data_IF_900973012149
#
_entry.id   IF_900973012149
#
_cell.length_a   1.000
_cell.length_b   1.000
_cell.length_c   1.000
_cell.angle_alpha   90.00
_cell.angle_beta   90.00
_cell.angle_gamma   90.00
#
_symmetry.space_group_name_H-M   'P 1'
#
loop_
_entity.id
_entity.type
_entity.pdbx_description
1 polymer ?
#
# COMPACT_ATOMS: atom_id res chain seq x y z
N UNK A 1 23.42 -13.20 3.32
CA UNK A 1 23.60 -13.99 2.00
C UNK A 1 24.61 -12.62 1.07
N UNK A 2 24.03 -11.70 0.89
CA UNK A 2 25.28 -10.71 -0.08
C UNK A 2 26.85 -11.13 0.18
N UNK A 3 27.11 -10.95 2.03
CA UNK A 3 28.58 -11.07 2.10
C UNK A 3 29.06 -12.65 1.56
N UNK A 4 27.78 -13.29 2.06
CA UNK A 4 28.55 -15.02 1.92
C UNK A 4 28.61 -15.42 0.33
N UNK A 5 27.84 -14.98 -0.13
CA UNK A 5 27.79 -14.51 -2.00
C UNK A 5 28.98 -14.49 -2.04
N UNK A 6 29.66 -13.03 -2.05
CA UNK A 6 30.59 -11.95 -2.11
C UNK A 6 32.14 -13.21 -1.60
N UNK A 7 31.84 -14.18 -0.62
CA UNK A 7 33.15 -14.63 0.06
C UNK A 7 33.37 -15.90 -0.63
N UNK A 8 32.10 -16.41 -1.15
CA UNK A 8 32.45 -17.69 -2.69
C UNK A 8 33.19 -17.47 -3.98
N UNK A 9 32.98 -15.76 -3.97
CA UNK A 9 32.71 -16.17 -5.65
C UNK A 9 31.63 -15.66 -6.15
N UNK A 10 30.45 -16.03 -5.74
CA UNK A 10 29.09 -15.95 -6.21
C UNK A 10 28.58 -14.49 -6.26
N UNK A 11 28.10 -14.14 -7.75
CA UNK A 11 27.39 -12.93 -8.29
C UNK A 11 26.18 -12.42 -7.25
N UNK A 12 25.92 -11.44 -6.70
CA UNK A 12 24.68 -11.02 -6.17
C UNK A 12 24.15 -9.76 -7.08
N UNK A 13 22.35 -9.81 -6.94
CA UNK A 13 21.91 -8.63 -7.24
C UNK A 13 21.47 -8.17 -5.65
N UNK A 14 21.58 -7.10 -5.44
CA UNK A 14 20.76 -5.89 -4.68
C UNK A 14 19.43 -5.63 -4.97
N UNK A 15 18.31 -4.72 -4.79
CA UNK A 15 17.22 -4.19 -4.88
C UNK A 15 17.14 -2.90 -4.05
N UNK A 16 17.26 -1.49 -4.46
CA UNK A 16 16.76 -0.58 -3.48
C UNK A 16 15.52 -0.16 -4.15
N UNK A 17 14.62 0.24 -2.95
CA UNK A 17 12.97 -0.07 -3.30
C UNK A 17 12.60 1.76 -3.28
N UNK A 18 13.18 2.56 -2.19
CA UNK A 18 13.39 3.99 -1.76
C UNK A 18 14.25 4.82 -2.46
N UNK A 19 14.23 6.36 -2.49
CA UNK A 19 15.18 7.04 -2.80
C UNK A 19 16.06 7.39 -2.33
N UNK A 20 15.84 6.67 -0.85
CA UNK A 20 17.25 7.31 -0.22
C UNK A 20 17.69 5.86 0.55
N UNK A 21 19.20 5.28 -0.26
CA UNK A 21 18.90 3.82 0.67
C UNK A 21 19.55 3.14 2.01
N UNK A 22 18.67 2.48 2.17
CA UNK A 22 18.78 1.93 3.80
C UNK A 22 20.07 1.61 4.06
N UNK A 23 20.88 1.57 5.37
CA UNK A 23 22.13 1.36 5.66
C UNK A 23 23.08 0.04 5.32
N UNK A 24 21.85 -1.03 5.03
CA UNK A 24 22.05 -2.25 4.78
C UNK A 24 22.35 -2.33 2.93
N UNK A 25 21.38 -1.50 2.57
CA UNK A 25 22.12 -1.47 1.22
C UNK A 25 22.82 -0.74 0.57
N UNK A 26 22.95 0.96 1.26
CA UNK A 26 24.62 1.52 1.08
C UNK A 26 25.35 0.35 1.33
N UNK A 27 25.51 0.00 2.75
CA UNK A 27 26.60 -1.18 3.14
C UNK A 27 27.22 -2.18 2.08
N UNK A 28 26.18 -3.02 1.42
CA UNK A 28 25.95 -4.25 0.62
C UNK A 28 26.32 -3.63 -0.81
N UNK A 29 26.43 -2.66 -1.35
CA UNK A 29 26.59 -1.87 -2.56
C UNK A 29 27.83 -1.94 -3.27
N UNK A 30 29.17 -2.33 -2.16
CA UNK A 30 30.16 -2.80 -2.61
C UNK A 30 30.38 -4.05 -2.82
N UNK A 31 29.91 -4.96 -2.00
CA UNK A 31 30.02 -6.16 -2.14
C UNK A 31 28.87 -6.78 -3.66
N UNK A 32 28.09 -6.33 -4.11
CA UNK A 32 26.76 -6.80 -4.99
C UNK A 32 27.83 -6.30 -6.72
N UNK A 33 27.63 -7.26 -7.26
CA UNK A 33 27.83 -7.27 -8.64
C UNK A 33 26.83 -6.01 -9.23
N UNK A 34 25.63 -5.98 -9.04
CA UNK A 34 24.56 -5.28 -9.47
C UNK A 34 23.92 -4.54 -8.74
N UNK A 35 22.82 -3.26 -8.73
CA UNK A 35 22.04 -2.88 -8.07
C UNK A 35 21.01 -2.29 -8.94
N UNK A 36 19.86 -2.58 -8.42
CA UNK A 36 18.33 -2.53 -9.36
C UNK A 36 17.88 -1.12 -8.37
N UNK A 37 17.25 -0.03 -8.87
CA UNK A 37 16.98 0.91 -8.32
C UNK A 37 15.86 0.74 -8.69
N UNK A 38 15.15 1.62 -8.06
CA UNK A 38 13.48 1.88 -8.17
C UNK A 38 13.20 3.51 -8.76
N UNK A 39 13.95 4.45 -8.21
CA UNK A 39 14.14 5.82 -8.63
C UNK A 39 15.43 6.62 -9.36
N UNK A 40 14.96 7.36 -9.99
CA UNK A 40 16.43 7.87 -10.78
C UNK A 40 17.04 8.75 -9.33
N UNK A 41 16.24 9.26 -8.72
CA UNK A 41 17.05 10.39 -7.35
C UNK A 41 18.16 9.17 -6.60
N UNK A 42 18.01 7.87 -6.91
CA UNK A 42 19.03 6.96 -5.97
C UNK A 42 20.23 6.68 -6.68
N UNK A 43 20.51 6.85 -8.03
CA UNK A 43 21.55 7.10 -8.81
C UNK A 43 22.83 7.58 -7.76
N UNK A 44 22.52 8.84 -7.11
CA UNK A 44 23.87 9.68 -6.52
C UNK A 44 24.31 8.41 -5.25
N UNK A 45 23.56 7.85 -4.90
CA UNK A 45 24.24 6.68 -3.65
C UNK A 45 25.35 5.56 -4.36
N UNK A 46 25.51 5.14 -6.03
CA UNK A 46 25.62 4.26 -5.96
C UNK A 46 26.95 4.43 -7.25
N UNK A 47 28.03 4.15 -7.36
CA UNK A 47 28.85 3.96 -8.65
C UNK A 47 27.95 3.65 -9.75
N UNK A 48 28.51 4.54 -10.59
CA UNK A 48 27.60 4.67 -12.43
C UNK A 48 27.27 3.20 -12.61
N UNK A 49 28.72 2.36 -12.88
CA UNK A 49 29.18 1.24 -13.34
C UNK A 49 27.93 -0.14 -12.96
N UNK A 50 26.96 0.07 -11.14
CA UNK A 50 26.49 -0.71 -10.75
C UNK A 50 24.83 -0.38 -10.94
N UNK A 51 24.53 0.18 -11.10
CA UNK A 51 22.87 0.62 -10.92
C UNK A 51 22.50 0.50 -12.41
N UNK A 52 21.10 -0.10 -11.88
CA UNK A 52 19.96 -0.42 -13.25
C UNK A 52 18.81 0.28 -12.75
N UNK A 53 18.12 1.46 -13.39
CA UNK A 53 16.41 1.61 -13.15
C UNK A 53 15.83 0.74 -13.62
N UNK A 54 15.38 -0.29 -12.76
CA UNK A 54 14.08 -0.91 -12.58
C UNK A 54 12.89 -0.84 -12.60
N UNK A 55 12.46 0.18 -11.80
CA UNK A 55 11.13 0.31 -11.13
C UNK A 55 11.62 -0.51 -10.06
N UNK A 56 10.21 -0.79 -9.03
CA UNK A 56 9.61 -1.15 -7.98
C UNK A 56 8.74 -2.82 -8.61
N UNK A 57 9.06 -3.74 -8.49
CA UNK A 57 8.45 -5.03 -8.55
C UNK A 57 7.29 -4.86 -8.15
N UNK A 58 6.06 -5.31 -9.42
CA UNK A 58 4.69 -5.43 -8.97
C UNK A 58 4.47 -6.46 -9.05
N UNK A 59 3.62 -7.38 -8.12
CA UNK A 59 2.90 -8.58 -8.15
C UNK A 59 2.21 -8.68 -9.31
N UNK A 60 1.88 -9.56 -10.02
CA UNK A 60 1.25 -9.81 -11.12
C UNK A 60 -0.18 -10.10 -11.18
N UNK A 61 -0.63 -10.33 -9.87
CA UNK A 61 -1.79 -10.88 -9.77
C UNK A 61 -2.62 -9.36 -8.91
N UNK A 62 -1.95 -8.33 -8.84
CA UNK A 62 -2.50 -6.98 -8.96
C UNK A 62 -2.77 -6.20 -9.83
N UNK A 63 -2.04 -6.41 -11.39
CA UNK A 63 -2.79 -6.23 -12.81
C UNK A 63 -4.37 -6.95 -13.08
N UNK A 64 -4.73 -8.10 -12.30
CA UNK A 64 -5.60 -9.42 -12.64
C UNK A 64 -7.06 -8.74 -12.11
N UNK A 65 -6.94 -7.36 -11.40
CA UNK A 65 -8.07 -7.44 -10.71
C UNK A 65 -9.73 -7.36 -11.32
N UNK A 66 -11.17 -7.32 -11.31
CA UNK A 66 -11.94 -7.42 -11.93
C UNK A 66 -12.67 -6.39 -10.56
N UNK A 67 -13.48 -5.47 -11.81
CA UNK A 67 -14.76 -4.55 -10.81
C UNK A 67 -15.61 -5.36 -10.75
N UNK A 68 -16.37 -6.20 -11.41
CA UNK A 68 -17.42 -7.26 -11.27
C UNK A 68 -17.11 -8.22 -10.15
N UNK A 69 -16.23 -9.01 -9.93
CA UNK A 69 -15.63 -9.63 -9.15
C UNK A 69 -15.18 -8.70 -7.81
N UNK A 70 -15.27 -7.11 -7.31
CA UNK A 70 -14.79 -6.69 -6.22
C UNK A 70 -16.14 -6.18 -5.75
N UNK A 71 -17.07 -5.32 -6.95
CA UNK A 71 -18.51 -5.28 -6.16
C UNK A 71 -19.37 -5.93 -5.64
N UNK A 72 -19.29 -7.46 -6.82
CA UNK A 72 -19.71 -8.20 -5.78
C UNK A 72 -19.30 -8.62 -4.34
N UNK A 73 -17.90 -9.02 -4.38
CA UNK A 73 -17.05 -9.53 -3.38
C UNK A 73 -17.43 -8.74 -1.66
N UNK A 74 -17.62 -7.44 -2.41
CA UNK A 74 -17.55 -6.40 -1.14
C UNK A 74 -18.74 -5.90 -1.28
N UNK A 75 -20.27 -6.66 -1.47
CA UNK A 75 -21.13 -5.94 -1.49
C UNK A 75 -21.39 -4.75 -1.48
N UNK A 76 -20.87 -4.06 -2.49
CA UNK A 76 -21.15 -2.48 -3.24
C UNK A 76 -21.58 -1.83 -4.59
N UNK A 77 -22.69 -1.08 -4.12
CA UNK A 77 -23.30 -0.85 -5.55
C UNK A 77 -22.44 -0.23 -6.54
N UNK A 78 -22.87 -0.17 -7.63
CA UNK A 78 -22.49 0.74 -8.86
C UNK A 78 -22.80 1.78 -9.03
N UNK A 79 -21.97 2.76 -9.52
CA UNK A 79 -22.29 4.48 -9.64
C UNK A 79 -22.06 5.30 -8.35
N UNK A 80 -21.57 4.52 -7.61
CA UNK A 80 -21.54 5.51 -6.50
C UNK A 80 -19.58 5.47 -6.09
N UNK A 81 -19.01 6.29 -6.01
CA UNK A 81 -17.64 6.26 -6.17
C UNK A 81 -17.12 5.21 -4.73
N UNK A 82 -15.52 4.73 -4.89
CA UNK A 82 -15.14 3.86 -3.97
C UNK A 82 -13.76 4.22 -3.48
N UNK A 83 -13.34 4.35 -2.32
CA UNK A 83 -12.19 4.78 -1.23
C UNK A 83 -11.85 3.06 -0.73
N UNK A 84 -10.53 2.95 -1.18
CA UNK A 84 -9.94 2.15 -0.69
C UNK A 84 -8.87 2.60 0.53
N UNK A 85 -9.07 2.31 1.68
CA UNK A 85 -8.08 3.08 3.19
C UNK A 85 -7.21 1.11 3.27
N UNK A 86 -6.01 1.83 3.26
CA UNK A 86 -4.98 0.58 3.34
C UNK A 86 -3.69 1.55 4.49
N UNK A 87 -3.81 1.24 5.35
CA UNK A 87 -2.30 1.40 6.55
C UNK A 87 -0.98 0.36 5.69
N UNK A 88 -1.47 0.12 4.64
CA UNK A 88 0.36 -1.51 4.57
C UNK A 88 -0.32 -2.64 5.25
N UNK A 89 0.76 -3.11 5.43
CA UNK A 89 0.53 -4.87 5.87
C UNK A 89 0.46 -5.32 6.96
N UNK A 90 1.10 -4.14 8.10
CA UNK A 90 0.29 -3.73 9.63
C UNK A 90 -0.35 -3.23 10.00
N UNK A 91 -1.24 -2.54 9.06
CA UNK A 91 -1.89 -1.26 9.02
C UNK A 91 -1.76 -0.34 9.04
N UNK A 92 -2.25 1.19 9.77
CA UNK A 92 -1.93 1.85 10.58
C UNK A 92 -2.59 2.76 12.01
N UNK A 93 -2.52 2.44 12.92
CA UNK A 93 -3.62 3.41 14.10
C UNK A 93 -4.07 4.58 13.87
N UNK A 94 -3.56 5.64 13.28
CA UNK A 94 -3.42 6.90 12.85
C UNK A 94 -4.33 7.14 11.66
N UNK A 95 -4.16 6.38 10.52
CA UNK A 95 -5.18 7.20 9.83
C UNK A 95 -6.46 5.78 10.27
N UNK A 96 -6.20 4.78 10.62
CA UNK A 96 -7.50 4.06 11.56
C UNK A 96 -8.28 4.74 11.95
N UNK A 97 -8.10 5.31 12.97
CA UNK A 97 -8.81 6.94 13.74
C UNK A 97 -9.31 8.18 13.21
N UNK A 98 -7.87 8.51 11.80
CA UNK A 98 -9.25 9.64 10.95
C UNK A 98 -9.79 9.13 9.98
N UNK A 99 -9.57 7.91 9.49
CA UNK A 99 -10.93 7.50 8.63
C UNK A 99 -11.93 7.10 9.44
N UNK A 100 -12.40 6.69 10.87
CA UNK A 100 -12.91 6.54 11.59
C UNK A 100 -14.32 7.46 11.89
N UNK A 101 -13.19 8.50 11.99
CA UNK A 101 -13.64 9.96 12.57
C UNK A 101 -14.24 11.05 11.10
N UNK A 102 -13.91 10.19 10.15
CA UNK A 102 -14.60 10.94 8.74
C UNK A 102 -15.75 10.31 8.27
N UNK A 103 -15.79 8.95 9.01
CA UNK A 103 -16.49 8.14 8.27
C UNK A 103 -18.15 8.71 8.26
N UNK A 104 -19.10 8.80 9.42
CA UNK A 104 -19.98 9.92 9.07
C UNK A 104 -20.23 10.10 7.50
N UNK A 105 -19.30 11.62 7.62
CA UNK A 105 -19.12 12.20 6.45
C UNK A 105 -18.81 11.54 4.91
N UNK A 106 -17.90 10.69 4.64
CA UNK A 106 -17.32 10.14 3.93
C UNK A 106 -18.62 9.34 3.60
N UNK A 107 -19.47 8.52 4.36
CA UNK A 107 -20.72 7.94 3.77
C UNK A 107 -21.78 8.40 2.78
N UNK A 108 -21.95 9.53 3.31
CA UNK A 108 -22.61 10.49 2.34
C UNK A 108 -22.93 10.18 0.89
N UNK A 109 -21.64 10.41 0.26
CA UNK A 109 -21.36 10.23 -1.24
C UNK A 109 -20.51 8.76 -1.94
N UNK A 110 -19.72 8.32 -0.78
CA UNK A 110 -19.12 7.23 -1.32
C UNK A 110 -18.62 6.10 -0.07
N UNK A 111 -18.45 4.91 -1.12
CA UNK A 111 -18.30 3.60 -0.29
C UNK A 111 -16.60 3.15 0.09
N UNK A 112 -16.71 2.55 1.25
CA UNK A 112 -15.39 2.37 1.82
C UNK A 112 -14.67 1.31 2.25
N UNK A 113 -13.81 1.13 1.54
CA UNK A 113 -12.96 -0.27 1.59
C UNK A 113 -12.44 -0.07 2.79
N UNK A 114 -11.80 -0.17 4.06
CA UNK A 114 -10.73 -0.22 4.68
C UNK A 114 -9.72 -1.57 5.24
N UNK A 115 -8.70 -1.29 5.38
CA UNK A 115 -7.86 -2.31 5.99
C UNK A 115 -6.98 -1.97 6.44
N UNK A 116 -7.57 -2.03 7.92
CA UNK A 116 -6.67 -1.79 9.56
C UNK A 116 -5.82 -2.44 9.82
N UNK A 117 -5.30 -3.65 9.16
CA UNK A 117 -4.02 -4.11 10.26
C UNK A 117 -5.08 -4.83 10.94
N UNK A 118 -4.21 -6.64 10.74
CA UNK A 118 -4.59 -7.37 12.00
C UNK A 118 -4.77 -7.06 13.35
N UNK A 119 -4.01 -6.54 14.26
CA UNK A 119 -3.73 -6.00 15.32
C UNK A 119 -4.52 -5.16 16.02
N UNK A 120 -5.47 -4.29 14.76
CA UNK A 120 -6.45 -2.67 14.79
C UNK A 120 -7.58 -3.09 14.81
N UNK A 121 -7.99 -4.87 14.05
CA UNK A 121 -9.10 -4.91 13.78
C UNK A 121 -10.20 -4.79 14.66
N UNK A 122 -10.18 -5.28 16.29
CA UNK A 122 -11.10 -5.86 17.22
C UNK A 122 -11.28 -4.16 17.54
N UNK A 123 -9.85 -3.33 17.86
CA UNK A 123 -10.35 -1.92 18.75
C UNK A 123 -11.18 -1.06 17.67
N UNK A 124 -10.64 -1.28 16.66
CA UNK A 124 -11.61 -0.55 15.31
C UNK A 124 -12.60 -0.48 15.36
N UNK A 125 -13.35 -1.95 15.22
CA UNK A 125 -14.70 -2.23 15.55
C UNK A 125 -15.49 -1.39 16.43
N UNK A 126 -14.96 -1.41 17.65
CA UNK A 126 -15.83 -0.92 18.85
C UNK A 126 -15.79 0.54 18.67
N UNK A 127 -14.96 0.96 18.13
CA UNK A 127 -14.77 2.70 17.90
C UNK A 127 -15.48 2.94 16.55
N UNK A 128 -16.30 2.49 15.55
CA UNK A 128 -17.14 2.47 14.38
C UNK A 128 -18.27 3.67 15.46
N UNK A 129 -18.58 4.32 14.99
CA UNK A 129 -19.61 5.28 15.32
C UNK A 129 -20.78 4.47 15.16
N UNK A 130 -21.59 4.14 16.10
CA UNK A 130 -23.07 3.70 16.09
C UNK A 130 -23.90 4.95 15.27
N UNK A 131 -24.03 4.68 14.10
CA UNK A 131 -24.42 5.87 13.18
C UNK A 131 -26.25 5.42 13.49
N UNK A 132 -26.65 6.94 13.90
CA UNK A 132 -28.70 7.21 14.20
C UNK A 132 -28.60 5.75 13.59
N UNK A 133 -30.17 5.46 14.13
CA UNK A 133 -30.88 4.10 13.73
C UNK A 133 -31.48 4.63 12.49
N UNK A 134 -31.52 5.44 11.23
CA UNK A 134 -31.85 5.44 10.26
C UNK A 134 -30.50 5.05 9.63
N UNK A 135 -29.25 5.31 9.85
CA UNK A 135 -27.73 5.42 9.36
C UNK A 135 -27.09 4.25 9.40
N UNK A 136 -27.84 2.98 10.66
CA UNK A 136 -27.08 1.96 10.87
C UNK A 136 -26.74 0.56 9.70
N UNK A 137 -27.88 0.75 8.53
CA UNK A 137 -27.99 0.02 7.41
C UNK A 137 -27.17 0.67 6.23
N UNK A 138 -26.66 1.84 6.40
CA UNK A 138 -25.91 2.47 5.57
C UNK A 138 -23.82 2.21 6.22
N UNK A 139 -24.00 2.04 6.77
CA UNK A 139 -22.77 1.81 7.57
C UNK A 139 -22.50 0.40 7.46
N UNK A 140 -23.46 -0.86 7.35
CA UNK A 140 -23.11 -1.79 7.09
C UNK A 140 -23.12 -2.04 5.31
N UNK A 141 -23.49 -0.96 4.65
CA UNK A 141 -23.78 -1.03 3.14
C UNK A 141 -22.92 -0.95 2.78
N UNK A 142 -22.18 0.20 3.08
CA UNK A 142 -21.17 1.49 2.26
C UNK A 142 -19.79 1.27 2.78
N UNK A 143 -19.31 0.61 4.32
CA UNK A 143 -18.35 0.44 5.17
C UNK A 143 -17.90 -1.19 5.18
N UNK A 144 -16.73 -1.56 4.58
CA UNK A 144 -16.03 -2.88 4.24
C UNK A 144 -14.98 -2.43 5.17
N UNK A 145 -15.16 -3.36 6.38
CA UNK A 145 -13.72 -3.48 7.15
C UNK A 145 -12.92 -4.72 7.18
N UNK A 146 -11.94 -4.61 6.73
CA UNK A 146 -10.92 -6.13 6.99
C UNK A 146 -9.70 -5.87 7.50
N UNK A 147 -8.77 -6.64 8.53
CA UNK A 147 -7.56 -6.51 8.70
C UNK A 147 -6.81 -6.26 7.57
N UNK A 148 -6.18 -7.84 6.51
CA UNK A 148 -5.76 -7.73 5.42
C UNK A 148 -6.75 -8.41 4.15
N UNK A 149 -6.41 -8.34 2.93
CA UNK A 149 -6.98 -8.93 2.05
C UNK A 149 -5.92 -9.68 1.70
N UNK A 150 -6.04 -11.09 0.51
CA UNK A 150 -5.43 -12.30 -0.10
C UNK A 150 -5.27 -10.98 -1.42
N UNK A 151 -3.81 -11.87 -2.42
CA UNK A 151 -4.04 -10.96 -3.34
C UNK A 151 -4.94 -10.49 -4.57
N UNK A 152 -5.31 -11.55 -5.03
CA UNK A 152 -6.63 -11.49 -5.46
C UNK A 152 -7.79 -10.40 -5.25
N UNK A 153 -8.23 -10.64 -4.25
CA UNK A 153 -8.98 -9.83 -3.22
C UNK A 153 -8.63 -8.16 -3.23
N UNK A 154 -7.24 -7.97 -3.20
CA UNK A 154 -6.70 -6.67 -3.16
C UNK A 154 -6.39 -5.83 -4.41
N UNK A 155 -6.33 -6.82 -5.37
CA UNK A 155 -6.45 -6.48 -7.30
C UNK A 155 -7.78 -6.11 -7.41
N UNK A 156 -9.05 -6.89 -6.82
CA UNK A 156 -10.37 -6.29 -6.90
C UNK A 156 -10.87 -5.50 -6.27
N UNK A 157 -10.23 -4.93 -4.86
CA UNK A 157 -10.56 -3.71 -4.40
C UNK A 157 -9.70 -2.44 -5.20
N UNK A 158 -8.75 -2.62 -5.51
CA UNK A 158 -7.89 -1.55 -6.66
C UNK A 158 -8.86 -1.17 -7.73
N UNK A 159 -9.23 -2.36 -8.31
CA UNK A 159 -9.90 -2.35 -9.53
C UNK A 159 -11.02 -1.49 -9.41
N UNK A 160 -12.04 -1.81 -8.05
CA UNK A 160 -13.13 -0.98 -8.37
C UNK A 160 -12.61 0.27 -7.92
N UNK A 161 -11.28 0.85 -6.78
CA UNK A 161 -11.07 1.97 -6.06
C UNK A 161 -11.19 2.70 -7.09
N UNK A 162 -11.92 4.28 -6.77
CA UNK A 162 -11.67 5.67 -7.23
C UNK A 162 -10.70 6.40 -6.50
N UNK A 163 -10.44 6.47 -5.12
CA UNK A 163 -9.54 7.06 -4.79
C UNK A 163 -8.80 6.03 -3.54
N UNK A 164 -7.35 5.82 -3.63
CA UNK A 164 -6.66 5.24 -2.46
C UNK A 164 -6.07 5.77 -1.84
N UNK A 165 -6.45 5.57 -0.22
CA UNK A 165 -5.81 6.24 0.84
C UNK A 165 -4.75 5.16 1.77
N UNK A 166 -3.93 5.31 1.07
CA UNK A 166 -2.32 4.75 1.78
C UNK A 166 -1.38 5.73 2.53
N UNK A 167 -0.56 4.82 3.50
CA UNK A 167 0.71 5.12 3.10
C UNK A 167 1.71 5.12 2.12
N UNK A 168 2.85 6.09 2.10
CA UNK A 168 3.68 5.73 1.20
C UNK A 168 4.91 5.31 0.98
N UNK A 169 4.56 3.57 1.43
CA UNK A 169 5.46 2.76 0.90
C UNK A 169 5.79 2.24 -0.58
N UNK A 170 7.22 1.49 -0.81
CA UNK A 170 7.26 1.55 -1.86
C UNK A 170 6.63 0.62 -3.11
N UNK A 171 6.27 -0.53 -2.22
CA UNK A 171 5.00 -1.59 -3.04
C UNK A 171 3.80 -1.21 -3.49
N UNK A 172 3.32 -0.59 -2.09
CA UNK A 172 1.58 0.29 -2.21
C UNK A 172 1.71 1.50 -3.38
N UNK A 173 3.11 1.88 -3.35
CA UNK A 173 3.32 3.14 -4.38
C UNK A 173 3.36 2.43 -5.81
N UNK A 174 4.23 1.31 -6.38
CA UNK A 174 4.07 0.59 -7.36
C UNK A 174 3.21 -0.32 -8.09
N UNK A 175 2.54 -0.61 -6.88
CA UNK A 175 0.88 -0.76 -6.90
C UNK A 175 -0.20 -0.06 -7.51
N UNK A 176 -0.08 1.12 -6.91
CA UNK A 176 -1.10 2.63 -7.60
C UNK A 176 -0.54 2.91 -8.33
N UNK A 177 0.96 3.31 -9.02
CA UNK A 177 1.36 3.78 -10.05
C UNK A 177 0.63 2.74 -11.30
N UNK A 178 1.29 1.49 -11.53
CA UNK A 178 1.14 0.51 -12.20
C UNK A 178 -0.42 0.44 -12.80
N UNK A 179 -1.56 0.94 -12.03
CA UNK A 179 -3.29 0.94 -11.76
C UNK A 179 -3.59 2.10 -12.27
N UNK A 180 -2.76 3.09 -12.05
CA UNK A 180 -3.20 4.69 -12.70
C UNK A 180 -4.27 5.18 -11.70
N UNK A 181 -4.46 4.48 -10.20
CA UNK A 181 -4.68 4.73 -9.46
C UNK A 181 -4.90 6.22 -9.18
N UNK A 182 -5.81 7.58 -8.79
CA UNK A 182 -5.63 8.74 -7.97
C UNK A 182 -5.51 7.98 -6.62
N UNK A 183 -4.49 8.93 -5.93
CA UNK A 183 -4.22 8.26 -4.18
C UNK A 183 -4.05 9.62 -3.12
N UNK A 184 -4.67 9.47 -1.84
CA UNK A 184 -3.72 10.40 -1.25
C UNK A 184 -2.67 9.46 -0.15
N UNK A 185 -1.44 9.73 -0.10
CA UNK A 185 -0.53 9.30 0.52
C UNK A 185 -0.21 10.29 1.95
N UNK A 186 -0.39 9.16 2.64
CA UNK A 186 0.31 9.67 4.11
C UNK A 186 1.67 9.37 4.83
N UNK A 187 2.72 9.95 4.28
CA UNK A 187 3.70 9.14 4.46
C UNK A 187 4.16 9.09 5.87
N UNK A 188 4.91 8.43 5.97
CA UNK A 188 5.38 7.67 7.88
C UNK A 188 5.81 9.02 8.53
N UNK A 189 6.09 9.69 9.95
CA UNK A 189 6.78 10.12 10.28
C UNK A 189 8.37 9.33 10.20
N UNK A 190 9.01 10.34 9.88
CA UNK A 190 10.14 9.59 9.64
C UNK A 190 10.83 11.02 9.60
N UNK A 191 12.36 10.73 10.63
CA UNK A 191 13.58 11.97 10.10
C UNK A 191 14.15 11.98 8.40
N UNK A 192 13.64 12.80 7.71
CA UNK A 192 14.75 13.09 6.46
C UNK A 192 16.08 13.06 7.30
N UNK A 193 17.46 12.43 6.98
CA UNK A 193 18.38 12.18 7.80
C UNK A 193 18.89 14.11 6.92
N UNK A 194 19.62 14.91 7.21
CA UNK A 194 20.02 16.03 6.72
C UNK A 194 21.28 15.79 6.08
#
# INVERSE_FOLDING_TARGET
>A
VVLAGWSLGITSLIHESDTVPGLANRFLARYASKIAISFEESKKYFPAKKYILTGNPVRPEILEGSKERGFRYFGLEYGRPVILVTGGSQGSRKINEVVVKALPRLLENYQVIHLSGEKNLQELRAKIPVLPAGRLDISKKYYKLYPFLPALKMADALAIADLVISRAGANVLAEIAALGKPSVLIPLQGRIPA
#
